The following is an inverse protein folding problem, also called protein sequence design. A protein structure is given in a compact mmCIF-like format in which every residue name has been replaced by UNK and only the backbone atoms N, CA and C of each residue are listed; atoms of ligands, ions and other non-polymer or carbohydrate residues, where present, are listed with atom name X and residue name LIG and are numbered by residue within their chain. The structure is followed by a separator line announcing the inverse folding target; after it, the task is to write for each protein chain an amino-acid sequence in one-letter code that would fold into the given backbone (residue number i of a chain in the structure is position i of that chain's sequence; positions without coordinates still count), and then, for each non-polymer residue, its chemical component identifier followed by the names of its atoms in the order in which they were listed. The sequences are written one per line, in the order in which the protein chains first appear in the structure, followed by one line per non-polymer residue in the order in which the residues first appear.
data_IF_855082581523
#
_entry.id   IF_855082581523
#
_cell.length_a   1.000
_cell.length_b   1.000
_cell.length_c   1.000
_cell.angle_alpha   90.00
_cell.angle_beta   90.00
_cell.angle_gamma   90.00
#
_symmetry.space_group_name_H-M   'P 1'
#
loop_
_entity.id
_entity.type
_entity.pdbx_description
1 polymer ?
#
# COMPACT_ATOMS: atom_id res chain seq x y z
N UNK A 1 -43.74 -23.41 19.45
CA UNK A 1 -42.57 -21.91 18.91
C UNK A 1 -41.04 -22.45 19.21
N UNK A 2 -40.68 -22.72 18.32
CA UNK A 2 -39.12 -23.55 17.92
C UNK A 2 -38.20 -21.87 17.89
N UNK A 3 -37.40 -21.73 19.01
CA UNK A 3 -36.64 -20.20 19.22
C UNK A 3 -35.67 -21.05 17.96
N UNK A 4 -34.86 -20.25 17.53
CA UNK A 4 -33.57 -21.14 16.17
C UNK A 4 -32.95 -19.39 16.96
N UNK A 5 -31.14 -20.44 17.42
CA UNK A 5 -30.49 -19.43 17.92
C UNK A 5 -29.52 -19.03 16.82
N UNK A 6 -29.42 -18.07 16.35
CA UNK A 6 -28.32 -17.63 15.55
C UNK A 6 -27.27 -17.65 15.92
N UNK A 7 -25.90 -18.08 15.15
CA UNK A 7 -24.66 -18.18 15.70
C UNK A 7 -24.08 -17.15 16.26
N UNK A 8 -23.39 -17.11 17.01
CA UNK A 8 -22.87 -15.97 17.56
C UNK A 8 -21.36 -16.39 16.77
N UNK A 9 -20.93 -15.34 15.37
CA UNK A 9 -20.03 -15.44 15.09
C UNK A 9 -19.04 -15.06 15.96
N UNK A 10 -17.94 -15.88 15.81
CA UNK A 10 -16.78 -15.69 17.09
C UNK A 10 -15.84 -14.86 16.95
N UNK A 11 -15.78 -13.53 17.88
CA UNK A 11 -14.90 -12.50 17.57
C UNK A 11 -13.32 -12.82 17.49
N UNK A 12 -12.68 -12.48 16.35
CA UNK A 12 -11.15 -12.70 15.95
C UNK A 12 -10.20 -12.35 17.02
N UNK A 13 -9.46 -13.06 17.04
CA UNK A 13 -8.44 -12.78 18.31
C UNK A 13 -7.92 -11.21 18.19
N UNK A 14 -7.89 -10.72 19.27
CA UNK A 14 -7.30 -9.29 19.29
C UNK A 14 -5.90 -9.74 19.27
N UNK A 15 -4.72 -8.24 18.15
CA UNK A 15 -3.81 -8.05 17.95
C UNK A 15 -3.16 -7.99 18.70
N UNK A 16 -2.42 -8.30 20.50
CA UNK A 16 -1.71 -7.41 20.93
C UNK A 16 -0.54 -7.45 20.85
N UNK A 17 0.31 -6.54 21.26
CA UNK A 17 1.79 -5.90 21.36
C UNK A 17 2.24 -4.76 21.62
N UNK A 18 3.81 -4.45 21.73
CA UNK A 18 4.02 -3.61 21.25
C UNK A 18 4.41 -3.35 20.19
N UNK A 19 4.08 -1.83 19.52
CA UNK A 19 4.51 -1.27 18.40
C UNK A 19 6.21 -1.31 18.29
N UNK A 20 6.38 -1.82 16.68
CA UNK A 20 7.66 -1.59 15.61
C UNK A 20 6.57 -0.98 14.45
N UNK A 21 7.07 0.12 14.47
CA UNK A 21 6.82 1.25 13.44
C UNK A 21 7.59 0.60 12.16
N UNK A 22 6.62 0.29 10.63
CA UNK A 22 7.45 0.16 9.40
C UNK A 22 7.33 1.20 8.49
N UNK A 23 6.03 2.00 8.51
CA UNK A 23 6.10 3.49 7.99
C UNK A 23 4.72 4.08 8.13
N UNK A 24 4.16 5.21 7.91
CA UNK A 24 2.81 5.84 8.64
C UNK A 24 1.59 4.96 8.75
N UNK A 25 1.41 3.90 7.89
CA UNK A 25 0.25 3.40 8.24
C UNK A 25 0.51 1.83 8.43
N UNK A 26 1.80 1.12 8.48
CA UNK A 26 2.06 -0.21 8.84
C UNK A 26 3.05 -0.47 10.00
N UNK A 27 2.59 -1.40 10.74
CA UNK A 27 3.07 -1.64 11.94
C UNK A 27 3.50 -3.29 11.95
N UNK A 28 4.44 -3.58 13.11
CA UNK A 28 4.31 -5.05 13.46
C UNK A 28 4.09 -4.79 14.91
N UNK A 29 3.27 -5.83 15.00
CA UNK A 29 2.51 -5.77 16.53
C UNK A 29 2.98 -7.43 17.15
N UNK A 30 3.96 -7.27 17.80
CA UNK A 30 4.84 -8.86 17.49
C UNK A 30 5.14 -9.27 16.26
N UNK A 31 4.89 -10.42 16.13
CA UNK A 31 4.74 -11.23 15.24
C UNK A 31 3.96 -11.07 13.77
N UNK A 32 2.92 -9.73 14.08
CA UNK A 32 1.61 -10.00 13.72
C UNK A 32 2.04 -8.19 12.80
N UNK A 33 2.47 -8.43 10.88
CA UNK A 33 2.27 -7.28 10.26
C UNK A 33 0.98 -6.68 10.35
N UNK A 34 0.39 -5.79 10.62
CA UNK A 34 -0.89 -4.65 10.95
C UNK A 34 -0.51 -4.02 9.75
N UNK A 35 -1.95 -3.65 8.72
CA UNK A 35 -2.14 -2.34 8.07
C UNK A 35 -3.27 -1.56 8.55
N UNK A 36 -3.06 -0.69 9.18
CA UNK A 36 -4.53 0.16 9.97
C UNK A 36 -5.29 0.41 9.05
N UNK A 37 -6.68 0.27 9.69
CA UNK A 37 -7.57 -0.07 8.72
C UNK A 37 -8.19 1.41 8.26
N UNK A 38 -8.87 1.63 7.37
CA UNK A 38 -9.55 3.04 7.02
C UNK A 38 -8.42 4.66 6.89
N UNK A 39 -7.35 4.16 6.59
CA UNK A 39 -6.17 5.43 6.45
C UNK A 39 -5.07 4.66 5.24
N UNK A 40 -4.72 6.13 5.13
CA UNK A 40 -3.41 5.53 3.90
C UNK A 40 -2.90 7.03 4.18
N UNK A 41 -0.94 6.62 4.58
CA UNK A 41 -0.09 7.29 4.48
C UNK A 41 0.72 7.75 3.53
N UNK A 42 1.90 9.03 3.58
CA UNK A 42 2.34 8.94 2.49
C UNK A 42 3.36 7.69 2.34
N UNK A 43 3.49 7.83 1.19
CA UNK A 43 4.79 6.59 1.31
C UNK A 43 6.28 7.36 1.55
N UNK A 44 7.18 6.36 1.94
CA UNK A 44 8.39 6.99 2.65
C UNK A 44 9.31 7.61 1.76
N UNK A 45 9.34 7.65 0.07
CA UNK A 45 9.73 8.23 -0.91
C UNK A 45 9.05 9.36 -1.04
N UNK A 46 7.93 10.01 -0.80
CA UNK A 46 6.78 10.73 -1.21
C UNK A 46 7.67 12.05 -0.80
N UNK A 47 7.21 13.26 -1.89
CA UNK A 47 7.75 14.29 -1.78
C UNK A 47 6.38 15.24 -1.35
N UNK A 48 6.39 16.15 -0.74
CA UNK A 48 5.07 17.11 -0.95
C UNK A 48 5.62 18.89 -0.84
N UNK A 49 4.67 19.41 -1.44
CA UNK A 49 5.30 20.98 -1.84
C UNK A 49 5.25 20.91 -3.38
N UNK A 50 5.93 22.31 -3.98
CA UNK A 50 5.95 22.14 -5.63
C UNK A 50 5.48 23.89 -5.82
N UNK A 51 5.60 23.71 -6.62
CA UNK A 51 4.52 25.15 -7.71
C UNK A 51 5.55 26.05 -6.98
N UNK A 52 4.85 27.33 -6.02
CA UNK A 52 5.64 28.49 -5.43
C UNK A 52 5.88 28.11 -4.01
N UNK A 53 5.78 26.75 -3.37
CA UNK A 53 6.16 25.84 -1.84
C UNK A 53 7.30 25.66 -1.99
N UNK A 54 8.40 25.55 -1.32
CA UNK A 54 9.35 24.31 -1.48
C UNK A 54 9.43 22.73 -1.29
N UNK A 55 9.42 21.99 -1.99
CA UNK A 55 9.39 20.58 -2.16
C UNK A 55 10.07 19.68 -0.78
N UNK A 56 9.54 19.18 0.04
CA UNK A 56 10.18 18.47 0.97
C UNK A 56 9.80 16.79 1.45
N UNK A 57 10.60 15.79 1.59
CA UNK A 57 10.08 14.51 1.96
C UNK A 57 9.33 14.36 3.06
N UNK A 58 7.87 14.59 2.71
CA UNK A 58 7.19 14.51 3.83
C UNK A 58 6.67 13.32 3.95
N UNK A 59 6.86 11.83 3.41
CA UNK A 59 6.60 11.04 3.42
C UNK A 59 8.11 10.21 4.42
N UNK A 60 8.77 10.58 4.66
CA UNK A 60 10.00 10.14 5.33
C UNK A 60 9.51 10.59 6.62
N UNK A 61 9.02 12.43 7.03
CA UNK A 61 8.79 13.03 8.54
C UNK A 61 7.68 12.50 9.12
N UNK A 62 6.73 11.87 7.81
CA UNK A 62 5.25 11.39 8.42
C UNK A 62 6.08 9.87 8.96
N UNK A 63 6.51 9.36 8.23
CA UNK A 63 7.34 7.71 8.99
C UNK A 63 8.09 8.25 10.26
N UNK A 64 8.46 9.32 10.78
CA UNK A 64 9.39 10.28 11.67
C UNK A 64 8.98 10.36 12.74
N UNK A 65 7.41 11.06 12.43
CA UNK A 65 6.72 11.49 13.58
C UNK A 65 5.71 10.02 13.61
N UNK A 66 5.20 9.37 12.71
CA UNK A 66 4.22 8.08 13.42
C UNK A 66 5.24 7.31 14.48
N UNK A 67 6.46 7.13 14.46
CA UNK A 67 7.59 6.62 14.97
C UNK A 67 7.57 7.16 16.59
N UNK A 68 8.01 8.35 16.60
CA UNK A 68 8.04 9.33 17.57
C UNK A 68 7.12 9.56 18.43
N UNK A 69 5.39 8.69 17.95
CA UNK A 69 4.44 8.92 19.07
C UNK A 69 3.75 7.26 19.09
N UNK A 70 4.58 6.75 18.64
CA UNK A 70 4.02 4.68 18.84
C UNK A 70 5.29 3.75 19.11
N UNK A 71 6.40 3.91 18.31
CA UNK A 71 7.68 3.19 18.72
C UNK A 71 7.47 2.67 20.00
N UNK A 72 7.40 1.47 20.41
CA UNK A 72 7.49 0.29 21.75
C UNK A 72 6.49 0.35 22.40
N UNK A 73 5.24 1.24 22.34
CA UNK A 73 3.71 1.40 22.92
C UNK A 73 3.08 0.36 22.68
N UNK A 74 2.55 0.15 23.96
CA UNK A 74 1.69 -1.29 23.32
C UNK A 74 0.03 -0.78 22.97
N UNK A 75 -0.23 -1.79 21.59
CA UNK A 75 -1.40 -1.57 21.13
C UNK A 75 -2.34 -2.86 21.28
N UNK A 76 -3.57 -2.45 20.96
CA UNK A 76 -4.18 -3.66 20.60
C UNK A 76 -5.09 -3.11 19.37
N UNK A 77 -5.45 -4.46 18.32
CA UNK A 77 -6.07 -4.23 17.34
C UNK A 77 -7.15 -5.18 16.99
N UNK A 78 -8.40 -5.03 16.91
CA UNK A 78 -9.40 -5.78 16.08
C UNK A 78 -8.56 -5.65 15.16
N UNK A 79 -8.68 -7.00 14.32
CA UNK A 79 -8.71 -7.28 13.13
C UNK A 79 -10.05 -7.30 12.46
N UNK A 80 -9.80 -6.63 11.14
CA UNK A 80 -11.13 -6.22 10.69
C UNK A 80 -11.38 -7.37 9.19
N UNK A 81 -9.67 -7.94 8.27
CA UNK A 81 -9.85 -8.40 7.40
C UNK A 81 -8.32 -8.95 7.25
N UNK A 82 -8.01 -9.54 6.14
CA UNK A 82 -6.35 -9.93 5.59
C UNK A 82 -6.17 -9.30 4.22
N UNK A 83 -5.38 -8.61 3.86
CA UNK A 83 -4.87 -8.10 2.41
C UNK A 83 -4.16 -9.19 1.70
N UNK A 84 -4.38 -8.59 0.61
CA UNK A 84 -3.90 -9.98 -0.71
C UNK A 84 -2.00 -9.83 -0.63
N UNK A 85 -1.44 -9.36 0.69
CA UNK A 85 0.00 -9.44 1.30
C UNK A 85 0.03 -10.39 2.52
N UNK A 86 -1.28 -11.08 2.99
CA UNK A 86 -1.44 -11.83 4.27
C UNK A 86 -0.87 -10.38 5.48
N UNK A 87 -1.03 -9.02 5.26
CA UNK A 87 -1.31 -8.89 6.68
C UNK A 87 -2.54 -8.14 7.02
N UNK A 88 -2.73 -8.59 8.40
CA UNK A 88 -3.75 -7.87 9.09
C UNK A 88 -4.36 -6.55 8.53
N UNK A 89 -5.45 -6.26 8.52
CA UNK A 89 -5.98 -4.98 7.82
C UNK A 89 -7.15 -5.02 9.77
N UNK A 90 -6.17 -3.78 10.12
CA UNK A 90 -6.96 -3.79 11.68
C UNK A 90 -7.05 -2.54 12.20
N UNK A 91 -8.28 -2.31 12.96
CA UNK A 91 -8.15 -0.89 14.07
C UNK A 91 -7.83 -0.85 15.43
N UNK A 92 -6.59 -0.18 15.39
CA UNK A 92 -5.75 -0.46 16.17
C UNK A 92 -6.09 0.88 17.16
N UNK A 93 -5.94 0.44 18.92
CA UNK A 93 -6.17 1.20 19.88
C UNK A 93 -4.40 1.23 20.61
N UNK A 94 -4.09 3.02 21.43
CA UNK A 94 -2.98 2.65 22.04
C UNK A 94 -3.42 3.62 23.03
N UNK A 95 -3.65 3.07 24.45
CA UNK A 95 -4.22 3.23 25.79
C UNK A 95 -5.62 4.02 25.04
N UNK A 96 -6.25 3.34 24.52
CA UNK A 96 -8.09 3.38 24.31
C UNK A 96 -8.06 4.34 23.28
N UNK A 97 -7.18 5.37 22.71
CA UNK A 97 -7.33 6.18 21.41
C UNK A 97 -7.00 5.55 20.15
N UNK A 98 -7.96 5.64 19.34
CA UNK A 98 -8.06 4.93 17.85
C UNK A 98 -6.70 5.73 16.87
N UNK A 99 -5.96 5.03 16.59
CA UNK A 99 -4.80 5.23 16.16
C UNK A 99 -4.24 6.01 14.61
N UNK A 100 -5.83 5.64 14.24
CA UNK A 100 -5.92 6.22 12.41
C UNK A 100 -6.69 7.25 12.97
N UNK A 101 -7.22 7.10 13.25
CA UNK A 101 -8.37 8.76 13.99
C UNK A 101 -7.26 9.89 14.28
N UNK A 102 -6.19 9.37 14.66
CA UNK A 102 -5.29 10.54 15.58
C UNK A 102 -4.11 10.68 14.53
N UNK A 103 -3.67 9.54 13.64
CA UNK A 103 -3.30 10.35 12.56
C UNK A 103 -3.30 10.70 11.55
N UNK A 104 -5.00 10.56 11.22
CA UNK A 104 -5.83 11.25 10.37
C UNK A 104 -6.00 13.09 10.99
N UNK A 105 -6.53 13.12 12.12
CA UNK A 105 -6.39 14.30 12.45
C UNK A 105 -5.67 15.19 12.51
N UNK A 106 -4.04 14.69 12.78
CA UNK A 106 -2.90 15.57 12.60
C UNK A 106 -2.34 15.45 11.42
N UNK A 107 -2.99 15.06 10.63
CA UNK A 107 -2.74 14.95 8.94
C UNK A 107 -1.30 14.25 8.52
N UNK A 108 -1.09 13.11 9.48
CA UNK A 108 0.34 12.38 9.28
C UNK A 108 -0.26 11.13 8.11
N UNK A 109 -1.69 10.88 8.08
CA UNK A 109 -2.61 10.30 7.02
C UNK A 109 -3.42 10.44 6.31
N UNK A 110 -4.07 10.34 5.45
CA UNK A 110 -5.56 10.49 4.61
C UNK A 110 -6.35 9.52 5.29
N UNK A 111 -8.15 9.84 4.70
CA UNK A 111 -8.72 8.84 5.00
C UNK A 111 -8.80 7.93 4.01
N UNK A 112 -9.03 6.73 3.66
CA UNK A 112 -9.23 5.90 3.13
C UNK A 112 -9.89 5.55 2.64
N UNK A 113 -10.93 6.27 1.90
CA UNK A 113 -12.08 6.25 1.48
C UNK A 113 -12.76 5.20 0.74
N UNK A 114 -11.90 4.50 -0.10
CA UNK A 114 -12.17 3.41 -0.78
C UNK A 114 -12.42 2.15 -0.05
N UNK A 115 -12.28 2.03 1.55
CA UNK A 115 -12.58 1.37 2.76
C UNK A 115 -13.30 1.40 3.37
N UNK A 116 -13.13 3.07 4.14
CA UNK A 116 -14.07 3.18 5.03
C UNK A 116 -14.01 4.83 5.21
N UNK A 117 -15.55 5.45 5.49
CA UNK A 117 -15.88 6.48 5.79
C UNK A 117 -16.00 6.95 6.92
N UNK A 118 -14.61 6.07 7.92
CA UNK A 118 -14.70 6.72 9.63
C UNK A 118 -13.90 7.88 9.84
N UNK A 119 -12.86 8.01 9.04
CA UNK A 119 -12.08 9.14 9.29
C UNK A 119 -12.12 10.19 8.17
N UNK A 120 -13.10 10.58 7.68
CA UNK A 120 -13.67 11.71 6.63
C UNK A 120 -13.69 12.88 6.99
N UNK A 121 -14.55 12.98 8.33
CA UNK A 121 -14.77 14.24 8.84
C UNK A 121 -13.41 14.60 9.26
N UNK A 122 -12.58 14.00 9.84
CA UNK A 122 -11.80 14.03 11.03
C UNK A 122 -10.35 14.70 9.45
N UNK A 123 -10.16 13.74 8.28
CA UNK A 123 -9.88 14.48 7.41
C UNK A 123 -10.28 15.97 6.84
N UNK A 124 -10.99 16.28 6.63
CA UNK A 124 -11.97 17.57 6.26
C UNK A 124 -11.48 18.74 7.41
N UNK A 125 -11.37 18.37 8.82
CA UNK A 125 -11.15 19.07 9.91
C UNK A 125 -9.19 19.16 9.80
N UNK A 126 -8.69 18.21 9.21
CA UNK A 126 -7.12 18.40 9.51
C UNK A 126 -7.15 19.42 7.82
N UNK A 127 -7.46 19.30 6.84
CA UNK A 127 -7.31 20.14 5.70
C UNK A 127 -7.38 21.73 5.99
N UNK A 128 -8.72 21.71 6.41
CA UNK A 128 -9.11 23.17 6.73
C UNK A 128 -8.05 23.74 7.51
N UNK A 129 -7.26 23.23 9.13
CA UNK A 129 -6.43 23.64 9.48
C UNK A 129 -4.92 23.33 9.10
N UNK A 130 -4.69 22.66 7.83
CA UNK A 130 -3.67 22.76 7.36
C UNK A 130 -2.64 22.12 8.27
N UNK A 131 -3.14 21.59 9.10
CA UNK A 131 -2.05 20.47 10.02
C UNK A 131 -1.43 19.41 8.56
N UNK A 132 -0.10 19.33 9.09
CA UNK A 132 0.56 17.76 8.89
C UNK A 132 1.25 18.46 7.68
N UNK A 133 0.79 17.07 6.64
CA UNK A 133 1.03 17.44 4.92
C UNK A 133 0.08 17.84 4.42
N UNK A 134 -1.17 18.50 5.06
CA UNK A 134 -1.98 19.54 4.60
C UNK A 134 -1.57 20.56 4.37
N UNK A 135 -0.69 21.01 5.13
CA UNK A 135 0.10 22.81 5.12
C UNK A 135 0.61 23.01 4.05
N UNK A 136 0.60 21.89 3.24
CA UNK A 136 1.62 22.00 1.69
C UNK A 136 0.83 21.34 0.56
N UNK A 137 1.12 21.52 -0.51
CA UNK A 137 0.55 21.27 -1.43
C UNK A 137 0.86 19.25 -1.40
N UNK A 138 -0.21 18.55 -1.39
CA UNK A 138 0.28 17.04 -1.19
C UNK A 138 -0.55 16.03 -2.41
N UNK A 139 -0.11 15.26 -2.72
CA UNK A 139 -1.01 14.31 -3.60
C UNK A 139 -1.24 13.05 -3.10
N UNK A 140 -2.26 12.53 -3.02
CA UNK A 140 -2.67 11.63 -2.15
C UNK A 140 -1.84 10.05 -2.36
N UNK A 141 -1.43 9.68 -1.68
CA UNK A 141 -0.58 7.95 -1.58
C UNK A 141 -1.32 7.52 -2.22
N UNK A 142 -2.04 7.36 -2.88
CA UNK A 142 -2.77 6.08 -3.80
C UNK A 142 -2.18 7.00 -5.50
N UNK A 143 -2.65 8.16 -5.51
CA UNK A 143 -1.90 8.75 -6.42
C UNK A 143 -0.91 8.74 -6.96
N UNK A 144 0.12 9.16 -5.87
CA UNK A 144 1.71 8.83 -6.14
C UNK A 144 2.05 7.54 -6.39
N UNK A 145 1.27 6.17 -5.40
CA UNK A 145 2.03 4.98 -5.86
C UNK A 145 1.43 4.71 -7.31
N UNK A 146 0.20 5.20 -8.29
CA UNK A 146 -0.20 5.45 -9.18
C UNK A 146 0.42 5.79 -10.40
N UNK A 147 0.62 7.23 -10.02
CA UNK A 147 2.54 7.96 -10.97
C UNK A 147 3.73 7.18 -11.05
N UNK A 148 4.24 6.83 -9.61
CA UNK A 148 5.72 6.08 -9.84
C UNK A 148 5.47 4.65 -10.54
N UNK A 149 4.47 3.85 -10.53
CA UNK A 149 4.20 2.81 -11.33
C UNK A 149 4.47 3.05 -12.74
N UNK A 150 3.42 4.14 -13.10
CA UNK A 150 3.48 4.50 -14.63
C UNK A 150 4.40 5.23 -15.29
N UNK A 151 5.49 5.66 -14.24
CA UNK A 151 7.07 6.13 -15.30
C UNK A 151 7.45 5.28 -14.94
N UNK A 152 7.78 4.60 -13.74
CA UNK A 152 8.65 3.16 -13.64
C UNK A 152 8.09 1.71 -15.11
N UNK A 153 6.94 1.77 -15.45
CA UNK A 153 6.37 1.52 -16.50
C UNK A 153 7.05 1.68 -18.18
N UNK A 154 6.48 2.94 -18.33
CA UNK A 154 6.97 4.02 -19.12
C UNK A 154 8.72 3.67 -19.40
N UNK A 155 9.26 3.98 -18.51
CA UNK A 155 10.53 3.77 -18.40
C UNK A 155 11.20 2.28 -18.63
N UNK A 156 10.49 1.44 -18.27
CA UNK A 156 10.53 0.15 -19.21
C UNK A 156 10.20 -0.47 -20.14
N UNK A 157 9.32 0.22 -20.83
CA UNK A 157 8.71 0.26 -22.45
C UNK A 157 10.31 0.95 -22.95
N UNK A 158 10.32 1.75 -22.34
CA UNK A 158 11.40 2.63 -23.34
C UNK A 158 12.87 1.87 -23.45
N UNK A 159 13.04 1.21 -22.33
CA UNK A 159 14.11 0.13 -22.72
C UNK A 159 14.09 -0.84 -22.86
N UNK A 160 13.26 -1.54 -23.89
CA UNK A 160 12.47 -3.05 -24.71
C UNK A 160 13.55 -3.04 -25.70
N UNK A 161 14.23 -3.95 -26.08
CA UNK A 161 14.75 -4.37 -27.04
C UNK A 161 14.10 -4.35 -28.21
N UNK A 162 14.26 -3.30 -29.46
CA UNK A 162 14.16 -3.68 -30.59
C UNK A 162 12.31 -3.33 -30.98
N UNK A 163 11.73 -2.64 -29.80
CA UNK A 163 10.19 -2.22 -29.61
C UNK A 163 9.54 -3.69 -29.20
N UNK A 164 10.04 -5.15 -29.14
CA UNK A 164 9.52 -6.06 -28.02
C UNK A 164 9.00 -5.88 -26.60
N UNK A 165 7.97 -5.50 -26.47
CA UNK A 165 7.80 -4.70 -24.93
C UNK A 165 7.20 -5.91 -24.15
N UNK A 166 7.11 -6.92 -24.56
CA UNK A 166 6.08 -7.65 -23.73
C UNK A 166 6.97 -8.89 -22.56
N UNK A 167 7.53 -9.10 -21.45
CA UNK A 167 8.44 -9.40 -20.43
C UNK A 167 7.83 -10.89 -20.48
N UNK A 168 8.43 -11.73 -20.72
CA UNK A 168 8.42 -13.54 -20.21
C UNK A 168 9.00 -13.64 -19.10
N UNK A 169 8.26 -14.29 -18.09
CA UNK A 169 9.74 -14.49 -16.69
C UNK A 169 9.40 -15.97 -15.92
N UNK A 170 9.85 -16.75 -16.12
CA UNK A 170 9.39 -17.82 -15.12
C UNK A 170 9.43 -17.35 -13.94
N UNK A 171 8.17 -17.85 -13.33
CA UNK A 171 7.93 -17.72 -11.96
C UNK A 171 9.01 -18.72 -10.51
N UNK A 172 8.68 -18.46 -9.36
CA UNK A 172 9.47 -19.36 -8.37
C UNK A 172 9.05 -20.81 -8.50
N UNK A 173 7.97 -21.15 -9.00
CA UNK A 173 7.16 -22.07 -9.23
C UNK A 173 7.48 -23.11 -10.69
N UNK A 174 8.43 -22.28 -11.59
CA UNK A 174 8.32 -22.67 -12.74
C UNK A 174 7.55 -22.39 -14.02
N UNK A 175 6.56 -21.75 -13.29
CA UNK A 175 5.50 -21.09 -14.52
C UNK A 175 5.74 -20.07 -15.40
N UNK A 176 5.22 -20.13 -16.60
CA UNK A 176 5.85 -19.50 -17.64
C UNK A 176 4.68 -18.25 -17.70
N UNK A 177 4.91 -16.73 -17.39
CA UNK A 177 4.36 -15.71 -17.09
C UNK A 177 4.76 -14.56 -18.16
N UNK A 178 3.79 -14.34 -18.97
CA UNK A 178 4.16 -12.67 -19.75
C UNK A 178 3.36 -11.74 -19.07
N UNK A 179 4.29 -10.45 -19.39
CA UNK A 179 3.41 -9.46 -18.90
C UNK A 179 3.12 -8.14 -19.68
N UNK A 180 2.37 -7.55 -19.98
CA UNK A 180 2.12 -6.39 -20.89
C UNK A 180 2.26 -4.88 -20.09
N UNK A 181 2.58 -4.01 -21.14
CA UNK A 181 3.24 -2.55 -20.31
C UNK A 181 1.50 -2.40 -19.92
N UNK A 182 1.57 -1.50 -18.61
CA UNK A 182 0.66 -0.98 -18.03
C UNK A 182 0.29 -2.23 -16.78
N UNK A 183 0.57 -3.43 -16.87
CA UNK A 183 -0.26 -4.15 -15.34
C UNK A 183 1.05 -3.80 -14.70
N UNK A 184 0.25 -3.83 -13.17
CA UNK A 184 0.80 -3.66 -11.98
C UNK A 184 2.63 -4.30 -11.44
N UNK A 185 2.91 -5.64 -12.09
CA UNK A 185 4.25 -5.90 -11.98
C UNK A 185 4.81 -5.82 -13.11
N UNK A 186 4.63 -4.73 -14.08
CA UNK A 186 5.47 -5.03 -15.04
C UNK A 186 7.01 -4.23 -15.47
N UNK A 187 7.04 -3.12 -14.75
CA UNK A 187 8.34 -3.04 -14.26
C UNK A 187 9.41 -3.34 -13.33
N UNK A 188 8.11 -3.76 -12.30
CA UNK A 188 9.40 -4.37 -11.45
C UNK A 188 9.98 -5.87 -12.19
N UNK A 189 9.15 -6.65 -12.95
CA UNK A 189 9.36 -7.71 -14.21
C UNK A 189 11.01 -7.74 -14.42
N UNK A 190 11.93 -8.16 -14.28
CA UNK A 190 13.31 -8.29 -14.85
C UNK A 190 13.59 -9.53 -15.74
N UNK A 191 14.13 -9.57 -16.94
CA UNK A 191 14.34 -10.71 -17.48
C UNK A 191 15.65 -11.19 -17.34
N UNK A 192 15.76 -12.56 -16.80
CA UNK A 192 17.18 -13.14 -16.81
C UNK A 192 16.54 -13.89 -17.39
N UNK A 193 17.65 -13.99 -18.57
CA UNK A 193 17.91 -15.04 -20.22
C UNK A 193 18.72 -16.21 -19.44
N UNK A 194 18.82 -16.47 -18.47
CA UNK A 194 19.56 -17.63 -17.93
C UNK A 194 18.50 -18.79 -17.88
N UNK A 195 17.34 -18.23 -16.99
CA UNK A 195 16.44 -19.12 -16.96
C UNK A 195 15.55 -19.16 -18.22
N UNK A 196 15.81 -19.05 -19.07
CA UNK A 196 15.06 -19.06 -20.08
C UNK A 196 13.71 -17.94 -20.81
N UNK A 197 13.93 -17.19 -19.52
CA UNK A 197 13.06 -15.79 -19.61
C UNK A 197 13.56 -14.72 -21.10
N UNK A 198 12.57 -14.22 -21.50
CA UNK A 198 12.65 -13.28 -23.09
C UNK A 198 12.12 -12.31 -23.14
N UNK A 199 11.98 -11.45 -24.00
CA UNK A 199 10.74 -10.78 -24.84
C UNK A 199 10.14 -10.82 -25.49
N UNK A 200 9.25 -10.25 -25.77
CA UNK A 200 8.16 -10.65 -26.98
C UNK A 200 7.88 -10.00 -27.53
N UNK A 201 7.46 -9.51 -28.97
CA UNK A 201 6.73 -8.27 -29.76
C UNK A 201 5.25 -8.44 -30.00
N UNK A 202 4.89 -9.42 -29.65
CA UNK A 202 3.36 -9.51 -29.35
C UNK A 202 2.60 -10.44 -28.13
N UNK A 203 1.54 -10.68 -27.96
CA UNK A 203 1.10 -11.35 -26.80
C UNK A 203 0.51 -12.32 -27.26
N UNK A 204 0.56 -12.86 -29.03
CA UNK A 204 0.09 -13.91 -29.42
C UNK A 204 1.14 -14.47 -30.02
N UNK A 205 2.76 -14.20 -30.07
CA UNK A 205 3.71 -15.23 -30.14
C UNK A 205 4.16 -15.51 -28.49
N UNK A 206 3.89 -14.82 -27.64
CA UNK A 206 4.24 -15.15 -26.15
C UNK A 206 2.99 -16.77 -25.76
N UNK A 207 1.54 -16.27 -26.15
CA UNK A 207 1.05 -17.34 -25.79
C UNK A 207 1.48 -18.78 -26.96
N UNK A 208 1.84 -18.42 -28.44
CA UNK A 208 2.14 -19.80 -29.30
C UNK A 208 3.47 -20.35 -28.69
N UNK A 209 4.53 -19.54 -27.69
CA UNK A 209 5.66 -19.76 -27.15
C UNK A 209 5.22 -20.57 -26.09
N UNK A 210 3.77 -20.97 -25.48
CA UNK A 210 3.25 -21.63 -24.20
C UNK A 210 3.19 -21.14 -23.05
N UNK A 211 3.38 -19.15 -23.39
CA UNK A 211 3.44 -18.50 -21.80
C UNK A 211 2.14 -17.92 -21.87
N UNK A 212 2.03 -17.98 -20.13
CA UNK A 212 0.35 -17.36 -19.83
C UNK A 212 0.57 -15.98 -19.62
N UNK A 213 -0.43 -15.37 -20.04
CA UNK A 213 -0.85 -14.01 -19.42
C UNK A 213 -0.82 -14.22 -17.71
N UNK A 214 -0.30 -12.64 -17.02
CA UNK A 214 -0.12 -12.41 -15.90
C UNK A 214 -1.56 -12.25 -15.33
N UNK A 215 -1.77 -12.13 -14.25
CA UNK A 215 -3.43 -11.63 -13.84
C UNK A 215 -2.86 -10.33 -13.14
N UNK A 216 -4.04 -9.50 -13.40
CA UNK A 216 -3.91 -8.47 -12.85
C UNK A 216 -4.65 -8.34 -11.38
#
# INVERSE_FOLDING_TARGET
VSLVAAPVAAAQPEITGRIRVIDGDTFDIGDVRVRLFGVDAPEQGQTCGGGAKPTWACGAWVTSEVRARYEGRRASCARLDTDRYGRAVARCSVEGEDVGRELVSEGLAFAYRAYSLDYDLDEKRAVVRGVGVHGSEVRRPAEYRAETRNAANSAAVAAAPRGCVIKGNVSSKGERIFHVPGQKYYAATRIDVTKGERWFCSEAEARKAGWRKARQ
#
